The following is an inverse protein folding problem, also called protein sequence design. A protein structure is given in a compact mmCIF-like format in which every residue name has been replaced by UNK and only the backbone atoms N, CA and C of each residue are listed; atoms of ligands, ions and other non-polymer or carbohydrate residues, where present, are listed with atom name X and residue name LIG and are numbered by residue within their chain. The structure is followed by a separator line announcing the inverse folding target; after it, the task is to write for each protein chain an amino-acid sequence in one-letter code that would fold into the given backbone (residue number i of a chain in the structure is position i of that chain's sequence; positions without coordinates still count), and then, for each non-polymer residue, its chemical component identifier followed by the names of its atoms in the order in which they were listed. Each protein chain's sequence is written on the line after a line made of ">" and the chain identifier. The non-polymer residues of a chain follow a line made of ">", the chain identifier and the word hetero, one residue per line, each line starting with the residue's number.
data_IF_731271531965
#
_entry.id   IF_731271531965
#
_cell.length_a   1.000
_cell.length_b   1.000
_cell.length_c   1.000
_cell.angle_alpha   90.00
_cell.angle_beta   90.00
_cell.angle_gamma   90.00
#
_symmetry.space_group_name_H-M   'P 1'
#
loop_
_entity.id
_entity.type
_entity.pdbx_description
1 polymer ?
#
# COMPACT_ATOMS: atom_id res chain seq x y z
N UNK A 1 4.00 1.01 11.98
CA UNK A 1 4.64 0.55 11.77
C UNK A 1 4.65 -0.65 11.05
N UNK A 2 5.34 -0.15 9.38
CA UNK A 2 5.11 -1.70 8.24
C UNK A 2 6.37 -1.89 8.71
N UNK A 3 7.34 -1.84 8.94
CA UNK A 3 9.25 -2.79 9.21
C UNK A 3 9.54 -2.85 10.22
N UNK A 4 8.69 -3.61 11.14
CA UNK A 4 9.04 -3.69 12.77
C UNK A 4 10.40 -3.95 12.87
N UNK A 5 10.82 -5.41 11.94
CA UNK A 5 12.69 -5.46 11.74
C UNK A 5 13.59 -4.73 11.56
N UNK A 6 13.27 -4.19 10.62
CA UNK A 6 14.11 -2.73 10.16
C UNK A 6 13.80 -1.64 11.38
N UNK A 7 13.16 -1.35 12.13
CA UNK A 7 12.91 -0.57 13.22
C UNK A 7 14.25 -1.52 14.55
N UNK A 8 13.88 -2.43 14.92
CA UNK A 8 14.52 -2.78 15.67
C UNK A 8 16.75 -3.19 15.26
N UNK A 9 16.77 -3.38 13.99
CA UNK A 9 18.29 -3.01 13.47
C UNK A 9 18.52 -1.93 13.51
N UNK A 10 17.68 -0.77 13.55
CA UNK A 10 17.99 0.96 12.99
C UNK A 10 18.04 1.18 11.73
N UNK A 11 17.63 0.46 10.74
CA UNK A 11 17.38 0.09 9.39
C UNK A 11 16.48 1.09 8.77
N UNK A 12 17.05 2.58 8.34
CA UNK A 12 16.01 3.68 8.13
C UNK A 12 15.17 3.58 7.11
N UNK A 13 15.88 2.74 5.60
CA UNK A 13 14.59 2.80 4.58
C UNK A 13 14.39 1.65 3.62
N UNK A 14 15.39 0.39 4.67
CA UNK A 14 14.87 -1.44 3.66
C UNK A 14 14.50 -1.59 4.74
N UNK A 15 14.18 -2.86 4.38
CA UNK A 15 13.84 -4.00 4.59
C UNK A 15 14.85 -5.02 5.01
N UNK A 16 15.29 -5.94 6.78
CA UNK A 16 16.46 -6.56 6.42
C UNK A 16 17.26 -7.16 5.11
N UNK A 17 16.39 -7.57 4.46
CA UNK A 17 16.53 -8.18 3.02
C UNK A 17 16.70 -6.97 2.02
N UNK A 18 17.38 -5.93 2.84
CA UNK A 18 18.34 -4.45 1.79
C UNK A 18 16.99 -4.06 0.62
N UNK A 19 15.38 -4.26 0.51
CA UNK A 19 14.83 -3.63 -0.48
C UNK A 19 14.35 -2.73 0.42
N UNK A 20 13.93 -1.51 -0.50
CA UNK A 20 13.21 -0.61 -0.31
C UNK A 20 11.37 -0.72 0.28
N UNK A 21 11.06 -0.40 1.12
CA UNK A 21 9.84 -0.87 1.44
C UNK A 21 8.83 0.04 0.28
N UNK A 22 8.77 1.03 -0.27
CA UNK A 22 8.19 1.91 -1.05
C UNK A 22 8.55 1.32 -2.48
N UNK A 23 9.83 0.68 -3.05
CA UNK A 23 9.56 0.19 -4.06
C UNK A 23 9.70 -0.87 -4.69
N UNK A 24 8.79 -1.69 -3.59
CA UNK A 24 8.38 -3.08 -3.61
C UNK A 24 6.77 -3.22 -2.97
N UNK A 25 6.28 -2.41 -3.11
CA UNK A 25 4.69 -1.98 -2.78
C UNK A 25 3.94 -2.98 -3.86
N UNK A 26 4.25 -2.82 -4.86
CA UNK A 26 4.24 -3.72 -5.58
C UNK A 26 4.18 -5.38 -6.01
N UNK A 27 5.05 -5.67 -5.47
CA UNK A 27 5.29 -7.67 -5.10
C UNK A 27 4.37 -7.85 -5.06
N UNK A 28 4.31 -8.87 -5.49
CA UNK A 28 2.41 -9.86 -4.56
C UNK A 28 3.45 -11.08 -3.99
N UNK A 29 4.92 -10.98 -3.58
CA UNK A 29 5.85 -12.18 -3.54
C UNK A 29 5.28 -12.00 -1.78
N UNK A 30 4.44 -12.83 -0.82
CA UNK A 30 3.80 -12.91 0.64
C UNK A 30 4.78 -13.25 1.35
N UNK A 31 5.84 -14.33 0.61
CA UNK A 31 6.74 -14.86 1.65
C UNK A 31 8.05 -14.03 2.19
N UNK A 32 8.34 -13.13 1.17
CA UNK A 32 9.43 -12.23 1.13
C UNK A 32 8.88 -11.03 1.18
N UNK A 33 7.84 -11.13 1.23
CA UNK A 33 7.68 -9.13 1.74
C UNK A 33 6.11 -9.74 2.54
N UNK A 34 6.12 -9.91 4.12
CA UNK A 34 4.75 -10.22 4.61
C UNK A 34 4.39 -9.45 5.17
N UNK A 35 5.09 -8.04 5.70
CA UNK A 35 4.30 -7.00 6.04
C UNK A 35 3.53 -6.09 5.15
N UNK A 36 4.14 -5.59 3.62
CA UNK A 36 3.58 -5.38 2.78
C UNK A 36 2.29 -6.10 2.07
N UNK A 37 2.71 -7.42 1.84
CA UNK A 37 1.19 -8.39 1.73
C UNK A 37 0.37 -8.34 2.89
N UNK A 38 0.50 -7.95 4.43
CA UNK A 38 -0.74 -7.72 5.27
C UNK A 38 -1.19 -6.44 4.94
N UNK A 39 -0.25 -5.72 4.80
CA UNK A 39 -0.86 -4.10 4.65
C UNK A 39 -1.68 -3.87 3.70
N UNK A 40 -1.68 -4.52 2.21
CA UNK A 40 -2.58 -4.44 1.33
C UNK A 40 -3.93 -5.66 1.91
N UNK A 41 -3.52 -6.57 2.10
CA UNK A 41 -4.94 -7.27 2.37
C UNK A 41 -5.13 -6.66 3.33
N UNK A 42 -5.02 -5.89 3.99
CA UNK A 42 -6.24 -5.20 5.22
C UNK A 42 -6.82 -3.95 4.54
N UNK A 43 -5.99 -3.45 3.54
CA UNK A 43 -6.87 -2.55 2.47
C UNK A 43 -7.84 -2.53 1.69
N UNK A 44 -7.35 -4.05 1.06
CA UNK A 44 -8.52 -4.86 0.27
C UNK A 44 -9.50 -4.92 0.98
N UNK A 45 -9.96 -5.76 2.25
CA UNK A 45 -10.66 -5.78 3.01
C UNK A 45 -11.62 -4.30 3.22
N UNK A 46 -10.66 -3.56 3.74
CA UNK A 46 -11.48 -2.34 4.00
C UNK A 46 -12.10 -1.83 3.03
N UNK A 47 -11.70 -1.61 1.74
CA UNK A 47 -12.70 -1.39 0.49
C UNK A 47 -13.72 -2.44 0.38
N UNK A 48 -13.39 -3.18 0.72
CA UNK A 48 -14.92 -4.68 0.73
C UNK A 48 -15.77 -3.58 1.67
N UNK A 49 -15.54 -3.61 2.62
CA UNK A 49 -16.55 -3.15 3.82
C UNK A 49 -16.87 -2.17 3.84
N UNK A 50 -16.06 -0.87 3.44
CA UNK A 50 -16.31 0.90 3.38
C UNK A 50 -15.87 1.25 2.56
N UNK A 51 -16.34 2.51 1.60
CA UNK A 51 -15.81 3.11 1.76
C UNK A 51 -14.54 4.12 1.97
N UNK A 52 -13.45 3.55 1.56
CA UNK A 52 -11.59 4.50 1.68
C UNK A 52 -12.01 5.65 1.26
N UNK A 53 -12.11 6.40 2.21
CA UNK A 53 -11.65 8.20 1.42
C UNK A 53 -10.24 8.70 1.43
N UNK A 54 -9.15 8.07 2.02
CA UNK A 54 -8.06 8.63 2.51
C UNK A 54 -6.74 7.78 2.65
N UNK A 55 -6.10 7.29 1.48
CA UNK A 55 -5.16 6.24 2.09
C UNK A 55 -3.72 7.05 1.85
N UNK A 56 -2.42 7.19 2.97
CA UNK A 56 -1.72 7.72 3.37
C UNK A 56 -0.40 7.10 3.48
N UNK A 57 0.85 7.14 3.14
CA UNK A 57 1.68 6.53 3.28
C UNK A 57 2.62 7.87 4.55
N UNK A 58 2.62 7.86 5.81
CA UNK A 58 3.69 8.55 6.63
C UNK A 58 5.08 8.28 6.36
N UNK A 59 6.12 9.27 5.96
CA UNK A 59 7.30 9.09 5.95
C UNK A 59 7.76 10.28 7.01
N UNK A 60 8.91 9.95 7.73
CA UNK A 60 9.53 11.20 8.00
C UNK A 60 10.54 11.96 7.44
N UNK A 61 10.07 12.99 6.96
CA UNK A 61 11.05 14.17 6.34
C UNK A 61 10.17 15.09 5.99
N UNK A 62 10.37 16.22 6.45
CA UNK A 62 9.81 17.45 6.35
C UNK A 62 8.22 16.81 6.78
N UNK A 63 7.22 18.65 6.15
CA UNK A 63 6.11 18.60 6.43
C UNK A 63 5.68 18.96 5.02
N UNK A 64 5.64 17.77 4.63
CA UNK A 64 4.95 18.01 2.96
C UNK A 64 4.13 16.80 2.78
N UNK A 65 3.28 17.34 1.64
CA UNK A 65 2.14 15.85 1.00
C UNK A 65 2.28 15.51 -0.59
N UNK A 66 2.67 14.65 -1.02
CA UNK A 66 2.46 14.20 -2.17
C UNK A 66 1.48 13.66 -2.20
N UNK A 67 0.75 13.72 -3.27
CA UNK A 67 -0.85 13.37 -3.78
C UNK A 67 -0.26 12.41 -5.56
N UNK A 68 -1.27 11.67 -6.12
CA UNK A 68 -1.39 10.78 -7.05
C UNK A 68 -3.07 12.34 -8.35
N UNK A 69 -1.74 12.66 -8.78
CA UNK A 69 -2.78 13.81 -10.02
C UNK A 69 -3.64 13.12 -11.21
N UNK A 70 -3.30 11.84 -10.96
CA UNK A 70 -4.15 10.87 -11.93
C UNK A 70 -5.17 10.12 -11.37
N UNK A 71 -6.48 9.84 -11.40
CA UNK A 71 -7.22 8.69 -11.43
C UNK A 71 -6.70 7.39 -11.64
N UNK A 72 -6.09 7.22 -12.44
CA UNK A 72 -5.85 5.51 -13.20
C UNK A 72 -4.65 4.93 -11.86
N UNK A 73 -4.10 6.26 -10.90
CA UNK A 73 -3.15 5.56 -9.92
C UNK A 73 -4.04 5.74 -8.75
N UNK A 74 -5.23 5.70 -8.43
CA UNK A 74 -6.08 6.13 -7.20
C UNK A 74 -6.38 4.95 -6.36
N UNK A 75 -6.63 3.75 -7.01
CA UNK A 75 -6.51 2.49 -6.37
C UNK A 75 -5.96 1.33 -6.86
N UNK A 76 -5.14 1.77 -8.12
CA UNK A 76 -4.56 0.43 -9.17
C UNK A 76 -3.62 -0.14 -8.35
N UNK A 77 -2.82 0.90 -7.71
CA UNK A 77 -1.17 0.55 -7.06
C UNK A 77 -1.70 -0.54 -5.65
N UNK A 78 -2.75 -0.33 -5.22
CA UNK A 78 -3.21 -1.20 -3.90
C UNK A 78 -4.06 -2.59 -4.17
N UNK A 79 -5.27 -2.15 -5.69
CA UNK A 79 -6.19 -2.96 -5.79
C UNK A 79 -6.20 -3.72 -7.24
N UNK A 80 -4.82 -3.63 -7.24
CA UNK A 80 -4.82 -4.07 -9.28
C UNK A 80 -4.68 -5.53 -9.53
N UNK A 81 -5.98 -6.25 -8.74
CA UNK A 81 -6.14 -7.99 -9.04
C UNK A 81 -7.87 -7.85 -8.64
N UNK A 82 -8.49 -7.00 -8.66
CA UNK A 82 -9.89 -6.63 -8.35
C UNK A 82 -10.36 -6.41 -10.22
N UNK A 83 -11.41 -7.54 -10.22
CA UNK A 83 -12.10 -7.05 -11.86
C UNK A 83 -12.78 -5.98 -11.64
N UNK A 84 -12.66 -4.86 -12.53
CA UNK A 84 -13.45 -4.13 -12.80
C UNK A 84 -15.16 -4.16 -13.49
N UNK A 85 -15.55 -4.60 -12.74
CA UNK A 85 -17.10 -4.83 -13.11
C UNK A 85 -17.29 -3.03 -12.17
N UNK A 86 -17.45 -2.68 -13.14
CA UNK A 86 -18.75 -1.31 -12.65
C UNK A 86 -19.94 -2.15 -12.81
N UNK A 87 -20.41 -1.56 -11.48
CA UNK A 87 -21.66 -1.70 -11.49
C UNK A 87 -22.23 -1.20 -12.62
N UNK A 88 -23.06 -1.64 -13.39
CA UNK A 88 -23.72 -1.05 -14.27
C UNK A 88 -24.97 -0.24 -13.89
N UNK A 89 -25.22 0.85 -13.38
CA UNK A 89 -26.06 1.64 -12.61
C UNK A 89 -27.22 0.88 -12.87
N UNK A 90 -27.99 0.79 -12.23
CA UNK A 90 -29.67 0.34 -12.02
C UNK A 90 -30.02 2.19 -12.24
N UNK A 91 -30.44 2.35 -13.26
CA UNK A 91 -31.83 3.63 -14.10
C UNK A 91 -31.14 4.13 -15.41
#
# INVERSE_FOLDING_TARGET
>A
MVSPVGVRVRNHRCLLTGRDLNQIDRSKLQDSFPSVWATRRLVQRLCEERKVLLYCGLHGHDVFTYGCESPQQELRFLLGSLPTHAPQELL
#
